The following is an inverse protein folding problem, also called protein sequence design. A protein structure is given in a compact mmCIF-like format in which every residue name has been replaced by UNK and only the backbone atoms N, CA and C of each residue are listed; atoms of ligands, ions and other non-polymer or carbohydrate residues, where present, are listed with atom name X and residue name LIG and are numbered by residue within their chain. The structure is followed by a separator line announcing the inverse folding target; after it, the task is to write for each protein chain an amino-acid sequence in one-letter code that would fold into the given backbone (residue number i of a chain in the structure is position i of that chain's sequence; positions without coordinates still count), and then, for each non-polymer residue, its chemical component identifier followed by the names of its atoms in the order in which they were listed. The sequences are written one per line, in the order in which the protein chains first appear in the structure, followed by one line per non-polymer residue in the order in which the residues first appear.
data_IF_761462593021
#
_entry.id   IF_761462593021
#
_cell.length_a   1.000
_cell.length_b   1.000
_cell.length_c   1.000
_cell.angle_alpha   90.00
_cell.angle_beta   90.00
_cell.angle_gamma   90.00
#
_symmetry.space_group_name_H-M   'P 1'
#
loop_
_entity.id
_entity.type
_entity.pdbx_description
1 polymer ?
#
# COMPACT_ATOMS: atom_id res chain seq x y z
N UNK A 1 59.33 -17.14 18.57
CA UNK A 1 58.35 -17.41 16.96
C UNK A 1 58.07 -18.55 17.41
N UNK A 2 56.69 -19.49 18.12
CA UNK A 2 55.16 -18.99 17.53
C UNK A 2 54.91 -19.32 16.29
N UNK A 3 54.39 -19.73 15.28
CA UNK A 3 53.36 -20.62 16.30
C UNK A 3 53.20 -21.84 14.90
N UNK A 4 52.98 -22.55 15.81
CA UNK A 4 51.85 -23.97 15.24
C UNK A 4 51.70 -24.31 13.99
N UNK A 5 51.47 -25.67 13.83
CA UNK A 5 51.64 -26.30 12.71
C UNK A 5 50.48 -27.25 13.51
N UNK A 6 48.90 -27.92 12.61
CA UNK A 6 48.36 -28.84 12.91
C UNK A 6 46.80 -28.58 12.17
N UNK A 7 46.20 -30.08 11.62
CA UNK A 7 44.79 -29.70 10.89
C UNK A 7 43.52 -30.20 12.20
N UNK A 8 42.63 -30.16 11.16
CA UNK A 8 41.26 -30.10 12.02
C UNK A 8 41.17 -31.73 12.56
N UNK A 9 40.22 -31.39 14.19
CA UNK A 9 39.30 -32.29 14.52
C UNK A 9 38.21 -32.29 13.97
N UNK A 10 37.28 -33.65 13.70
CA UNK A 10 36.29 -33.93 13.38
C UNK A 10 35.46 -34.99 14.34
N UNK A 11 34.45 -34.55 14.89
CA UNK A 11 33.81 -35.46 16.20
C UNK A 11 32.61 -35.06 16.28
N UNK A 12 31.57 -35.90 16.98
CA UNK A 12 30.11 -35.72 16.68
C UNK A 12 29.07 -35.31 17.89
N UNK A 13 27.55 -35.30 17.62
CA UNK A 13 26.76 -35.20 18.11
C UNK A 13 26.45 -35.50 19.86
N UNK A 14 25.38 -34.53 20.46
CA UNK A 14 24.44 -35.09 21.42
C UNK A 14 25.49 -35.24 22.83
N UNK A 15 24.14 -35.15 24.10
CA UNK A 15 23.35 -34.78 24.23
C UNK A 15 23.64 -33.94 25.95
N UNK A 16 22.41 -34.26 26.57
CA UNK A 16 21.34 -32.66 26.77
C UNK A 16 21.53 -32.14 28.97
N UNK A 17 20.65 -31.37 28.70
CA UNK A 17 20.56 -30.81 30.19
C UNK A 17 20.94 -30.40 31.32
N UNK A 18 20.56 -29.01 32.08
CA UNK A 18 19.29 -29.25 32.81
C UNK A 18 19.43 -27.06 32.59
N UNK A 19 18.09 -26.99 33.04
CA UNK A 19 17.56 -25.27 32.91
C UNK A 19 17.18 -25.19 34.76
N UNK A 20 17.81 -24.26 34.98
CA UNK A 20 17.36 -23.24 36.63
C UNK A 20 18.33 -21.75 36.77
N UNK A 21 18.18 -20.66 36.99
CA UNK A 21 16.98 -19.72 36.67
C UNK A 21 17.28 -18.66 37.06
N UNK A 22 16.84 -17.64 36.49
CA UNK A 22 16.39 -16.02 36.75
C UNK A 22 17.58 -14.89 36.66
N UNK A 23 17.24 -13.67 36.46
CA UNK A 23 16.27 -12.81 35.67
C UNK A 23 16.88 -11.69 35.06
N UNK A 24 16.56 -11.73 33.47
CA UNK A 24 17.07 -10.02 33.23
C UNK A 24 15.99 -9.56 32.15
N UNK A 25 14.80 -8.42 32.98
CA UNK A 25 14.37 -7.61 32.04
C UNK A 25 14.46 -7.30 30.38
N UNK A 26 13.42 -7.37 30.07
CA UNK A 26 12.54 -6.35 29.08
C UNK A 26 13.33 -6.18 27.48
N UNK A 27 13.09 -6.25 26.73
CA UNK A 27 12.49 -5.86 24.99
C UNK A 27 11.20 -6.44 24.97
N UNK A 28 10.24 -5.72 24.82
CA UNK A 28 8.66 -5.88 24.27
C UNK A 28 9.07 -6.40 22.41
N UNK A 29 8.34 -7.16 21.71
CA UNK A 29 7.90 -6.80 20.71
C UNK A 29 6.99 -8.28 20.49
N UNK A 30 5.60 -7.56 20.59
CA UNK A 30 4.35 -8.34 20.67
C UNK A 30 4.23 -9.03 19.08
N UNK A 31 4.35 -10.00 19.04
CA UNK A 31 3.34 -11.04 17.92
C UNK A 31 1.80 -10.65 18.30
N UNK A 32 1.09 -10.23 17.41
CA UNK A 32 -0.63 -9.93 17.10
C UNK A 32 -0.83 -10.59 15.88
N UNK A 33 -1.38 -11.34 15.80
CA UNK A 33 -1.97 -11.88 14.34
C UNK A 33 -2.90 -11.36 13.63
N UNK A 34 -2.45 -11.32 12.42
CA UNK A 34 -2.87 -10.25 11.11
C UNK A 34 -4.53 -10.60 10.75
N UNK A 35 -5.03 -10.45 11.71
CA UNK A 35 -6.44 -10.79 11.19
C UNK A 35 -7.46 -9.44 10.68
N UNK A 36 -7.15 -8.44 9.33
CA UNK A 36 -7.76 -7.59 8.78
C UNK A 36 -8.25 -7.96 7.88
N UNK A 37 -8.81 -8.97 7.50
CA UNK A 37 -10.13 -9.33 6.64
C UNK A 37 -10.79 -8.10 6.33
N UNK A 38 -10.23 -6.81 5.96
CA UNK A 38 -10.99 -5.38 5.00
C UNK A 38 -11.62 -6.33 3.72
N UNK A 39 -13.03 -6.93 3.92
CA UNK A 39 -13.82 -7.37 2.94
C UNK A 39 -13.84 -6.13 1.43
N UNK A 40 -13.64 -6.89 0.54
CA UNK A 40 -13.24 -6.35 -0.39
C UNK A 40 -14.81 -6.19 -1.50
N UNK A 41 -15.83 -5.96 -0.69
CA UNK A 41 -17.01 -5.70 -1.93
C UNK A 41 -18.10 -4.43 -0.54
N UNK A 42 -17.22 -4.24 -0.22
CA UNK A 42 -17.49 -2.44 0.05
C UNK A 42 -17.65 -0.90 -0.96
N UNK A 43 -18.32 -1.60 -1.64
CA UNK A 43 -18.35 -0.51 -3.02
C UNK A 43 -19.24 0.37 -2.51
N UNK A 44 -18.90 1.71 -2.27
CA UNK A 44 -19.62 2.92 -1.93
C UNK A 44 -20.74 3.88 -3.16
N UNK A 45 -21.65 3.41 -3.18
CA UNK A 45 -22.76 3.58 -4.25
C UNK A 45 -22.84 5.07 -4.49
N UNK A 46 -22.11 5.37 -5.60
CA UNK A 46 -21.90 6.30 -6.57
C UNK A 46 -23.01 7.36 -6.74
N UNK A 47 -23.49 7.66 -6.28
CA UNK A 47 -24.34 8.80 -6.37
C UNK A 47 -24.77 10.29 -5.54
N UNK A 48 -24.16 10.31 -4.08
CA UNK A 48 -24.40 11.24 -3.30
C UNK A 48 -23.19 12.23 -3.39
N UNK A 49 -23.32 13.67 -3.89
CA UNK A 49 -22.27 14.33 -3.89
C UNK A 49 -21.23 14.32 -3.03
N UNK A 50 -20.29 13.81 -3.67
CA UNK A 50 -19.11 13.00 -2.70
C UNK A 50 -18.72 14.15 -1.87
N UNK A 51 -18.39 13.98 -0.73
CA UNK A 51 -18.93 15.23 0.23
C UNK A 51 -17.29 15.25 0.73
N UNK A 52 -16.58 14.15 0.59
CA UNK A 52 -15.16 14.14 0.70
C UNK A 52 -14.27 14.69 -0.41
N UNK A 53 -14.64 14.57 -1.45
CA UNK A 53 -14.05 15.71 -2.74
C UNK A 53 -14.68 17.29 -2.65
N UNK A 54 -15.72 17.15 -1.78
CA UNK A 54 -16.28 18.70 -1.83
C UNK A 54 -15.61 19.41 -0.31
N UNK A 55 -14.98 18.65 0.24
CA UNK A 55 -14.18 19.45 1.71
C UNK A 55 -12.95 19.36 0.94
N UNK A 56 -12.04 18.05 0.11
CA UNK A 56 -10.70 18.24 -0.04
C UNK A 56 -10.77 19.57 -0.86
N UNK A 57 -12.06 19.90 -1.79
CA UNK A 57 -11.64 21.16 -2.52
C UNK A 57 -11.52 22.47 -2.02
N UNK A 58 -12.26 22.47 -0.85
CA UNK A 58 -11.88 24.14 0.55
C UNK A 58 -10.74 23.98 0.88
N UNK A 59 -9.64 22.94 1.20
CA UNK A 59 -8.27 22.66 1.50
C UNK A 59 -7.53 23.26 0.21
N UNK A 60 -6.35 24.53 0.60
CA UNK A 60 -5.84 24.80 -0.93
C UNK A 60 -5.06 23.22 -0.86
N UNK A 61 -4.16 23.13 -0.13
CA UNK A 61 -3.11 22.06 -0.60
C UNK A 61 -4.06 20.84 -1.21
N UNK A 62 -5.44 20.31 -0.92
CA UNK A 62 -6.01 18.83 -1.24
C UNK A 62 -6.53 19.77 -2.68
N UNK A 63 -7.07 20.57 -2.42
CA UNK A 63 -8.07 21.33 -3.69
C UNK A 63 -6.49 21.54 -4.87
N UNK A 64 -4.98 21.55 -4.71
CA UNK A 64 -4.04 21.44 -5.82
C UNK A 64 -3.98 20.63 -6.08
N UNK A 65 -4.06 19.04 -5.52
CA UNK A 65 -3.83 18.16 -5.83
C UNK A 65 -5.25 17.60 -6.85
N UNK A 66 -6.42 17.16 -6.13
CA UNK A 66 -7.49 17.08 -7.03
C UNK A 66 -7.33 18.18 -8.41
N UNK A 67 -6.97 19.00 -8.60
CA UNK A 67 -7.00 20.09 -9.79
C UNK A 67 -5.79 18.95 -10.90
N UNK A 68 -4.74 18.47 -9.99
CA UNK A 68 -3.87 17.58 -11.21
C UNK A 68 -4.35 16.65 -11.19
N UNK A 69 -5.06 15.63 -10.39
CA UNK A 69 -5.50 14.31 -10.55
C UNK A 69 -6.81 14.31 -11.63
N UNK A 70 -7.64 14.98 -11.83
CA UNK A 70 -8.97 15.32 -12.46
C UNK A 70 -8.02 15.26 -14.05
N UNK A 71 -7.61 16.77 -14.11
CA UNK A 71 -6.59 16.61 -15.41
C UNK A 71 -5.79 15.68 -15.93
N UNK A 72 -5.37 15.05 -15.03
CA UNK A 72 -4.34 13.78 -15.31
C UNK A 72 -5.29 12.45 -15.90
N UNK A 73 -6.23 12.33 -15.21
CA UNK A 73 -7.12 11.44 -15.86
C UNK A 73 -8.36 11.54 -17.03
N UNK A 74 -8.32 12.93 -17.04
CA UNK A 74 -9.10 13.37 -18.31
C UNK A 74 -7.82 13.22 -19.49
N UNK A 75 -6.81 13.67 -19.46
CA UNK A 75 -5.50 13.50 -20.24
C UNK A 75 -5.77 11.62 -20.54
N UNK A 76 -5.93 11.31 -19.54
CA UNK A 76 -5.16 9.27 -19.49
C UNK A 76 -6.89 9.34 -20.58
N UNK A 77 -7.93 9.59 -20.25
CA UNK A 77 -9.35 9.27 -21.02
C UNK A 77 -8.99 9.40 -22.50
N UNK A 78 -8.69 10.54 -22.65
CA UNK A 78 -8.62 11.15 -23.89
C UNK A 78 -7.96 10.93 -25.12
N UNK A 79 -6.56 10.04 -24.07
CA UNK A 79 -5.37 9.38 -24.73
C UNK A 79 -5.77 7.92 -25.53
N UNK A 80 -5.78 7.39 -26.74
CA UNK A 80 -6.46 6.10 -26.82
C UNK A 80 -4.93 5.32 -26.97
N UNK A 81 -4.08 5.61 -27.21
CA UNK A 81 -2.74 5.01 -27.09
C UNK A 81 -2.46 4.40 -25.23
N UNK A 82 -3.44 5.28 -24.42
CA UNK A 82 -2.93 4.64 -23.28
C UNK A 82 -4.17 3.99 -22.21
N UNK A 83 -4.03 2.48 -22.01
CA UNK A 83 -5.05 1.73 -20.87
C UNK A 83 -4.33 1.74 -19.73
N UNK A 84 -3.20 2.33 -18.96
CA UNK A 84 -3.11 1.86 -17.87
C UNK A 84 -2.25 3.71 -18.02
N UNK A 85 -2.46 3.97 -16.37
CA UNK A 85 -1.94 5.55 -15.63
C UNK A 85 -1.47 4.55 -14.01
N UNK A 86 -0.48 4.64 -13.84
CA UNK A 86 0.06 4.43 -12.70
C UNK A 86 0.31 5.95 -11.69
N UNK A 87 0.36 6.30 -10.61
CA UNK A 87 1.03 7.01 -10.20
C UNK A 87 1.74 6.44 -8.72
N UNK A 88 2.73 7.43 -8.38
CA UNK A 88 3.53 7.26 -8.14
C UNK A 88 3.55 6.94 -6.93
N UNK A 89 4.07 6.71 -5.53
CA UNK A 89 3.91 6.25 -4.50
C UNK A 89 2.88 7.61 -3.41
N UNK A 90 2.10 6.82 -3.18
CA UNK A 90 0.88 8.01 -2.55
C UNK A 90 0.34 7.52 -0.91
N UNK A 91 0.52 8.62 -0.15
CA UNK A 91 0.41 8.26 1.33
C UNK A 91 -1.31 7.65 0.95
N UNK A 92 -2.07 7.37 2.57
CA UNK A 92 -3.68 6.66 2.46
C UNK A 92 -4.32 7.80 2.25
N UNK A 93 -4.53 8.84 2.78
CA UNK A 93 -5.61 10.07 1.77
C UNK A 93 -5.24 10.46 0.56
N UNK A 94 -4.19 10.30 0.24
CA UNK A 94 -4.11 10.84 -1.32
C UNK A 94 -4.81 9.89 -2.48
N UNK A 95 -4.09 8.23 -1.63
CA UNK A 95 -4.55 7.71 -2.43
C UNK A 95 -6.55 7.51 -2.60
N UNK A 96 -6.79 7.77 -1.16
CA UNK A 96 -8.20 7.93 -1.45
C UNK A 96 -9.18 8.78 -2.27
N UNK A 97 -8.21 10.13 -2.16
CA UNK A 97 -9.16 10.74 -3.74
C UNK A 97 -8.67 10.20 -4.66
N UNK A 98 -7.37 10.03 -5.07
CA UNK A 98 -7.42 8.99 -6.38
C UNK A 98 -8.54 7.59 -6.53
N UNK A 99 -9.07 7.41 -5.35
CA UNK A 99 -10.11 6.11 -5.39
C UNK A 99 -11.58 7.40 -5.72
N UNK A 100 -11.54 7.82 -5.03
CA UNK A 100 -12.94 9.00 -5.22
C UNK A 100 -13.25 9.67 -6.62
N UNK A 101 -12.06 10.17 -7.33
CA UNK A 101 -11.89 11.04 -8.33
C UNK A 101 -12.01 9.84 -9.81
N UNK A 102 -11.38 8.22 -9.88
CA UNK A 102 -11.79 7.52 -10.27
C UNK A 102 -13.19 6.78 -10.23
N UNK A 103 -13.83 6.74 -9.20
CA UNK A 103 -15.31 6.37 -9.09
C UNK A 103 -15.72 7.42 -9.73
N UNK A 104 -15.64 8.75 -10.22
CA UNK A 104 -16.13 9.65 -10.66
C UNK A 104 -15.84 8.92 -12.10
N UNK A 105 -15.25 9.20 -12.81
CA UNK A 105 -14.48 8.58 -14.02
C UNK A 105 -15.50 7.29 -14.33
N UNK A 106 -15.60 6.46 -13.48
CA UNK A 106 -15.93 4.35 -13.66
C UNK A 106 -14.58 4.01 -13.90
N UNK A 107 -13.32 4.94 -14.10
CA UNK A 107 -12.06 4.34 -14.46
C UNK A 107 -12.37 2.97 -13.62
N UNK A 108 -11.47 1.65 -13.97
CA UNK A 108 -11.44 0.84 -12.98
C UNK A 108 -9.72 1.10 -11.94
N UNK A 109 -9.80 0.73 -11.13
CA UNK A 109 -8.64 0.83 -9.73
C UNK A 109 -8.23 -0.20 -9.16
N UNK A 110 -6.87 -0.31 -8.72
CA UNK A 110 -6.14 -1.53 -8.42
C UNK A 110 -5.44 -0.59 -7.61
N UNK A 111 -4.97 -0.89 -6.26
CA UNK A 111 -3.55 -0.79 -5.25
C UNK A 111 -2.23 -1.84 -5.71
N UNK A 112 -1.29 -1.14 -6.00
CA UNK A 112 0.04 -1.93 -5.90
C UNK A 112 -0.07 -3.25 -4.79
N UNK A 113 0.71 -4.10 -5.33
CA UNK A 113 0.90 -5.24 -3.53
C UNK A 113 1.72 -4.83 -2.81
N UNK A 114 2.28 -3.56 -2.67
CA UNK A 114 3.34 -3.03 -1.55
C UNK A 114 2.12 -2.08 -0.70
N UNK A 115 0.92 -1.58 -1.08
CA UNK A 115 -0.13 -1.20 -0.81
C UNK A 115 0.27 0.39 -0.84
N UNK A 116 1.30 1.14 -1.92
CA UNK A 116 2.13 2.31 -1.87
C UNK A 116 1.23 3.06 -3.34
N UNK A 117 1.56 2.50 -4.27
CA UNK A 117 0.88 3.30 -5.57
C UNK A 117 -0.72 2.74 -5.81
N UNK A 118 -0.71 3.44 -6.76
CA UNK A 118 -2.44 3.28 -7.21
C UNK A 118 -2.58 2.98 -9.10
N UNK A 119 -3.17 2.07 -9.55
CA UNK A 119 -2.73 2.09 -10.92
C UNK A 119 -3.85 1.88 -11.50
N UNK A 120 -4.72 2.92 -12.03
CA UNK A 120 -5.96 2.75 -13.01
C UNK A 120 -6.12 2.14 -14.25
N UNK A 121 -6.87 1.73 -14.73
CA UNK A 121 -7.32 1.22 -16.37
C UNK A 121 -8.81 2.09 -16.79
N UNK A 122 -8.47 2.02 -18.16
CA UNK A 122 -9.72 2.04 -19.06
C UNK A 122 -10.89 0.70 -18.84
N UNK A 123 -12.38 1.26 -18.24
CA UNK A 123 -13.20 0.63 -17.86
C UNK A 123 -13.65 0.79 -19.43
N UNK A 124 -14.59 -0.26 -20.26
CA UNK A 124 -16.06 0.00 -21.27
C UNK A 124 -17.09 1.08 -20.28
N UNK A 125 -17.10 1.08 -19.53
CA UNK A 125 -18.01 2.19 -18.36
C UNK A 125 -17.41 3.36 -18.17
N UNK A 126 -16.04 3.60 -18.71
CA UNK A 126 -15.18 4.92 -18.65
C UNK A 126 -16.11 5.88 -18.69
N UNK A 127 -16.67 7.13 -19.05
CA UNK A 127 -17.29 8.55 -18.79
C UNK A 127 -16.69 9.45 -18.44
N UNK A 128 -16.56 10.67 -19.41
CA UNK A 128 -15.75 11.74 -19.36
C UNK A 128 -17.53 13.30 -18.83
#
# INVERSE_FOLDING_TARGET
MILLKRPEPIVPAAEPDPIEAQPTEESSSVELEEDNELDENEVPSNNELDGFLLAALKSPKDRLLLLKLDQEMERFINDPSRNRLEFPQMNAYQRLIVHRVAQYFKLSHVVDSSKKAVILYKSPETEM
#
